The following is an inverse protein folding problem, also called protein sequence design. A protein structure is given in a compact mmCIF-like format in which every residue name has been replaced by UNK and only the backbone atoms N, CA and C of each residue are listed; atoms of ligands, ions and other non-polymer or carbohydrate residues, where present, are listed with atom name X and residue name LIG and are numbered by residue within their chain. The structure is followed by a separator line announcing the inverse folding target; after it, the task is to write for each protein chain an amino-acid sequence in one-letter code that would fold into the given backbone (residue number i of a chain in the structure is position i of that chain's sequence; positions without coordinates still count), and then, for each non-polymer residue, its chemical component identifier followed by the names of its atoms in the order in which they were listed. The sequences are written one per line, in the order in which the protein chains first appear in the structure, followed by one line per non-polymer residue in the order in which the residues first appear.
data_IF_185866713277
#
_entry.id   IF_185866713277
#
_cell.length_a   1.000
_cell.length_b   1.000
_cell.length_c   1.000
_cell.angle_alpha   90.00
_cell.angle_beta   90.00
_cell.angle_gamma   90.00
#
_symmetry.space_group_name_H-M   'P 1'
#
loop_
_entity.id
_entity.type
_entity.pdbx_description
1 polymer ?
#
# COMPACT_ATOMS: atom_id res chain seq x y z
N UNK A 1 -7.14 3.46 -12.63
CA UNK A 1 -6.28 3.12 -11.34
C UNK A 1 -6.91 2.11 -10.49
N UNK A 2 -6.11 0.45 -10.80
CA UNK A 2 -7.00 -0.27 -9.81
C UNK A 2 -5.23 -0.86 -9.23
N UNK A 3 -5.91 -0.86 -7.82
CA UNK A 3 -5.09 -1.06 -6.25
C UNK A 3 -5.10 -2.63 -6.14
N UNK A 4 -4.46 -3.78 -6.64
CA UNK A 4 -4.96 -5.11 -6.78
C UNK A 4 -4.06 -5.58 -5.63
N UNK A 5 -4.62 -5.42 -3.98
CA UNK A 5 -4.08 -5.98 -3.00
C UNK A 5 -3.73 -7.09 -3.12
N UNK A 6 -4.46 -8.05 -3.69
CA UNK A 6 -4.41 -9.81 -4.40
C UNK A 6 -3.14 -10.03 -5.03
N UNK A 7 -2.44 -9.13 -5.67
CA UNK A 7 -1.08 -9.30 -6.26
C UNK A 7 -0.18 -9.37 -5.02
N UNK A 8 0.39 -8.79 -3.87
CA UNK A 8 1.18 -9.15 -3.39
C UNK A 8 1.49 -10.09 -3.08
N UNK A 9 1.98 -11.37 -3.17
CA UNK A 9 2.45 -12.59 -2.92
C UNK A 9 3.97 -12.33 -2.93
N UNK A 10 4.29 -12.93 -1.65
CA UNK A 10 5.77 -12.78 -1.36
C UNK A 10 6.20 -14.51 -1.85
N UNK A 11 6.68 -14.95 -3.09
CA UNK A 11 7.60 -16.20 -3.22
C UNK A 11 9.48 -15.49 -3.27
N UNK A 12 10.01 -17.26 -3.13
CA UNK A 12 11.74 -16.82 -3.02
C UNK A 12 12.26 -15.80 -4.20
N UNK A 13 13.54 -14.86 -4.23
CA UNK A 13 14.92 -15.62 -4.14
C UNK A 13 15.62 -14.98 -5.19
N UNK A 14 16.31 -13.77 -5.02
CA UNK A 14 16.73 -12.59 -5.59
C UNK A 14 16.76 -11.39 -5.06
N UNK A 15 18.05 -10.61 -5.55
CA UNK A 15 18.38 -9.78 -4.40
C UNK A 15 17.30 -9.01 -3.25
N UNK A 16 17.78 -8.16 -2.21
CA UNK A 16 16.65 -7.94 -1.52
C UNK A 16 15.43 -6.87 -1.82
N UNK A 17 16.07 -5.99 -2.99
CA UNK A 17 15.35 -4.98 -3.56
C UNK A 17 14.02 -5.07 -4.22
N UNK A 18 14.82 -5.97 -5.61
CA UNK A 18 14.26 -7.10 -6.33
C UNK A 18 12.59 -7.97 -5.77
N UNK A 19 12.89 -8.66 -4.92
CA UNK A 19 11.92 -9.20 -4.18
C UNK A 19 10.87 -8.25 -3.90
N UNK A 20 11.03 -6.99 -3.16
CA UNK A 20 10.17 -6.03 -2.75
C UNK A 20 9.32 -5.45 -3.66
N UNK A 21 9.37 -5.10 -5.08
CA UNK A 21 9.60 -4.34 -6.02
C UNK A 21 8.69 -5.23 -6.76
N UNK A 22 8.84 -6.68 -6.78
CA UNK A 22 8.14 -7.80 -7.51
C UNK A 22 6.40 -7.82 -7.73
N UNK A 23 6.30 -7.36 -6.50
CA UNK A 23 4.23 -7.47 -6.42
C UNK A 23 4.01 -6.35 -7.58
N UNK A 24 4.65 -4.78 -7.65
CA UNK A 24 4.95 -3.74 -8.36
C UNK A 24 4.58 -4.19 -9.85
N UNK A 25 5.43 -4.94 -9.89
CA UNK A 25 6.51 -5.38 -11.48
C UNK A 25 4.96 -5.98 -12.15
N UNK A 26 4.14 -7.14 -11.02
CA UNK A 26 3.05 -7.63 -11.29
C UNK A 26 1.88 -6.54 -11.65
N UNK A 27 1.96 -5.73 -11.55
CA UNK A 27 0.98 -4.77 -12.12
C UNK A 27 0.84 -4.23 -13.41
N UNK A 28 1.85 -4.91 -14.30
CA UNK A 28 1.74 -3.91 -15.90
C UNK A 28 2.39 -2.88 -16.07
N UNK A 29 2.91 -2.58 -17.44
CA UNK A 29 3.55 -1.24 -17.89
C UNK A 29 2.50 -0.06 -17.65
N UNK A 30 1.33 -0.24 -17.44
CA UNK A 30 0.43 1.00 -17.06
C UNK A 30 -0.36 1.28 -16.21
N UNK A 31 0.91 1.23 -14.99
CA UNK A 31 0.77 0.96 -13.30
C UNK A 31 1.53 2.12 -12.73
N UNK A 32 0.56 3.17 -12.18
CA UNK A 32 1.16 4.76 -11.75
C UNK A 32 1.49 4.01 -9.99
N UNK A 33 2.16 4.00 -9.43
CA UNK A 33 2.64 4.32 -8.24
C UNK A 33 2.39 5.27 -7.22
N UNK A 34 1.87 4.98 -6.49
CA UNK A 34 1.20 5.89 -5.22
C UNK A 34 1.73 5.89 -3.89
N UNK A 35 2.26 6.74 -2.97
CA UNK A 35 2.56 6.88 -2.24
C UNK A 35 2.34 7.70 -0.84
N UNK A 36 2.89 8.43 0.33
CA UNK A 36 2.22 9.15 0.93
C UNK A 36 2.74 10.36 1.06
N UNK A 37 4.39 10.34 0.31
CA UNK A 37 4.85 11.40 0.18
C UNK A 37 6.18 11.47 1.44
N UNK A 38 6.03 10.86 2.26
CA UNK A 38 6.91 10.75 3.24
C UNK A 38 8.15 11.16 2.93
N UNK A 39 9.35 11.78 3.55
CA UNK A 39 10.31 12.04 3.45
C UNK A 39 11.52 10.73 2.48
N UNK A 40 11.56 9.99 3.38
CA UNK A 40 12.14 8.55 3.36
C UNK A 40 11.84 8.12 1.67
N UNK A 41 10.82 8.39 1.22
CA UNK A 41 9.89 7.89 -0.31
C UNK A 41 10.62 8.86 -1.13
N UNK A 42 11.26 10.34 -0.79
CA UNK A 42 12.09 11.11 -1.63
C UNK A 42 13.25 11.50 -1.93
N UNK A 43 14.06 10.08 -1.47
CA UNK A 43 15.34 9.97 -1.58
C UNK A 43 15.47 9.61 -3.00
N UNK A 44 17.06 10.12 -3.21
CA UNK A 44 17.14 9.89 -4.65
C UNK A 44 17.75 8.65 -4.54
N UNK A 45 17.74 7.88 -3.82
CA UNK A 45 18.13 6.20 -4.07
C UNK A 45 17.01 5.70 -4.31
N UNK A 46 15.59 6.50 -3.86
CA UNK A 46 14.41 5.42 -4.78
C UNK A 46 13.36 6.36 -5.93
N UNK A 47 13.50 7.84 -5.99
CA UNK A 47 13.69 7.79 -7.12
C UNK A 47 14.37 7.11 -8.28
N UNK A 48 15.75 7.03 -8.13
CA UNK A 48 16.35 6.14 -9.26
C UNK A 48 16.27 4.66 -9.67
N UNK A 49 15.78 3.99 -8.06
CA UNK A 49 14.84 2.79 -7.98
C UNK A 49 13.47 2.55 -9.02
N UNK A 50 12.84 4.03 -8.64
CA UNK A 50 11.50 3.39 -9.49
C UNK A 50 11.64 3.89 -10.75
N UNK A 51 12.86 4.47 -11.61
CA UNK A 51 13.15 4.77 -12.75
C UNK A 51 13.94 3.46 -13.27
N UNK A 52 15.10 3.11 -12.34
CA UNK A 52 15.45 1.93 -12.67
C UNK A 52 15.05 0.43 -13.41
N UNK A 53 13.40 0.31 -12.95
CA UNK A 53 12.70 -0.39 -12.60
C UNK A 53 11.41 -0.28 -13.43
N UNK A 54 11.39 1.00 -14.41
CA UNK A 54 10.59 1.30 -15.13
C UNK A 54 9.13 1.51 -14.38
N UNK A 55 9.00 2.11 -12.78
CA UNK A 55 7.77 2.52 -12.41
C UNK A 55 7.62 4.14 -12.50
N UNK A 56 6.44 4.05 -12.89
CA UNK A 56 6.03 5.82 -13.21
C UNK A 56 5.11 6.08 -11.60
N UNK A 57 5.88 7.42 -10.98
CA UNK A 57 5.39 7.71 -9.84
C UNK A 57 4.64 8.78 -9.69
N UNK A 58 3.65 8.91 -9.77
CA UNK A 58 2.74 10.03 -9.27
C UNK A 58 2.61 10.93 -8.19
N UNK A 59 3.04 11.82 -9.07
CA UNK A 59 3.34 13.50 -8.73
C UNK A 59 2.16 13.58 -7.99
N UNK A 60 1.96 13.66 -6.90
CA UNK A 60 0.83 14.04 -5.87
C UNK A 60 1.24 14.95 -5.02
N UNK A 61 0.56 16.16 -4.49
CA UNK A 61 0.61 17.19 -3.69
C UNK A 61 0.95 16.35 -2.16
N UNK A 62 1.44 16.77 -1.40
CA UNK A 62 2.27 16.43 0.07
C UNK A 62 1.08 16.87 0.98
N UNK A 63 0.24 17.72 0.54
CA UNK A 63 -0.21 18.76 1.47
C UNK A 63 -1.68 18.11 1.74
N UNK A 64 -2.09 17.50 1.19
CA UNK A 64 -3.94 16.54 1.18
C UNK A 64 -3.29 15.03 2.39
N UNK A 65 -3.58 15.46 3.42
CA UNK A 65 -3.24 14.30 4.17
C UNK A 65 -4.57 13.50 4.28
N UNK A 66 -5.64 14.56 4.35
CA UNK A 66 -7.11 14.06 4.16
C UNK A 66 -7.54 13.22 2.84
N UNK A 67 -6.51 13.09 2.03
CA UNK A 67 -7.05 12.51 0.46
C UNK A 67 -5.95 11.70 0.47
N UNK A 68 -4.96 11.19 0.70
CA UNK A 68 -4.15 9.65 1.03
C UNK A 68 -4.82 8.45 1.25
N UNK A 69 -5.16 7.64 0.00
CA UNK A 69 -6.08 7.00 -0.31
C UNK A 69 -5.01 5.62 0.80
N UNK A 70 -3.70 5.60 1.13
CA UNK A 70 -3.32 4.61 1.57
C UNK A 70 -3.28 4.62 3.46
N UNK A 71 -3.50 6.33 3.57
CA UNK A 71 -3.68 6.49 5.19
C UNK A 71 -5.32 6.03 5.15
N UNK A 72 -6.27 6.15 4.77
CA UNK A 72 -7.70 6.04 4.88
C UNK A 72 -7.52 4.28 4.70
N UNK A 73 -6.79 3.34 3.84
CA UNK A 73 -7.31 2.23 3.92
C UNK A 73 -6.40 1.59 5.24
N UNK A 74 -4.51 2.08 5.46
CA UNK A 74 -4.43 1.84 6.86
C UNK A 74 -5.19 2.25 7.98
N UNK A 75 -5.98 3.21 7.88
CA UNK A 75 -6.67 3.77 9.12
C UNK A 75 -8.04 2.33 9.49
N UNK A 76 -8.69 2.24 8.00
CA UNK A 76 -9.44 1.10 8.12
C UNK A 76 -9.00 -0.51 8.80
N UNK A 77 -7.87 -0.37 8.19
CA UNK A 77 -7.37 -1.88 8.63
C UNK A 77 -6.85 -1.84 10.12
N UNK A 78 -6.17 -0.66 10.85
CA UNK A 78 -6.18 -0.18 12.41
C UNK A 78 -6.96 -0.25 13.23
N UNK A 79 -8.38 0.12 12.90
CA UNK A 79 -9.92 0.60 13.63
C UNK A 79 -9.77 -0.95 14.32
N UNK A 80 -9.56 -2.13 13.58
CA UNK A 80 -10.15 -3.09 14.73
C UNK A 80 -8.87 -3.44 15.36
N UNK A 81 -7.68 -3.15 15.44
CA UNK A 81 -6.56 -3.52 16.28
C UNK A 81 -6.97 -2.65 17.18
N UNK A 82 -7.08 -1.47 17.49
CA UNK A 82 -7.52 -0.37 18.56
C UNK A 82 -8.58 -1.16 19.21
N UNK A 83 -9.22 -1.90 18.91
CA UNK A 83 -10.94 -2.39 19.81
C UNK A 83 -10.30 -3.22 20.94
N UNK A 84 -10.81 -2.96 22.08
CA UNK A 84 -10.80 -3.30 23.34
C UNK A 84 -10.56 -5.21 23.32
N UNK A 85 -11.61 -5.26 22.70
CA UNK A 85 -11.55 -7.03 22.19
C UNK A 85 -10.97 -7.54 21.19
N UNK A 86 -10.08 -7.10 20.52
CA UNK A 86 -9.22 -7.39 19.80
C UNK A 86 -8.01 -6.87 19.94
N UNK A 87 -7.35 -6.11 20.67
CA UNK A 87 -5.96 -5.35 21.10
C UNK A 87 -5.17 -6.69 21.09
N UNK A 88 -4.53 -6.75 20.44
CA UNK A 88 -3.22 -7.64 20.33
C UNK A 88 -2.33 -7.71 21.06
N UNK A 89 -1.81 -8.12 22.53
CA UNK A 89 -1.03 -8.32 23.17
C UNK A 89 0.80 -8.93 22.74
N UNK A 90 0.36 -9.58 21.76
CA UNK A 90 1.64 -10.39 21.02
C UNK A 90 1.80 -10.46 19.51
N UNK A 91 2.89 -9.98 19.21
CA UNK A 91 3.20 -9.98 17.26
C UNK A 91 2.70 -10.84 16.54
N UNK A 92 2.47 -12.63 16.70
CA UNK A 92 1.65 -13.49 16.18
C UNK A 92 -0.02 -12.62 16.39
N UNK A 93 -0.48 -12.44 17.51
CA UNK A 93 -2.03 -12.18 17.72
C UNK A 93 -2.09 -10.51 16.51
N UNK A 94 -1.52 -9.61 16.71
CA UNK A 94 -1.36 -9.17 15.24
C UNK A 94 -1.16 -9.07 14.29
N UNK A 95 -0.13 -10.06 13.50
CA UNK A 95 -0.44 -10.33 12.72
C UNK A 95 -1.54 -11.10 11.95
N UNK A 96 -2.21 -11.83 12.90
CA UNK A 96 -3.33 -12.86 12.59
C UNK A 96 -4.32 -11.99 12.43
N UNK A 97 -5.02 -10.84 13.35
CA UNK A 97 -5.73 -10.12 12.80
C UNK A 97 -5.56 -8.67 11.76
N UNK A 98 -4.54 -8.95 11.68
CA UNK A 98 -4.21 -7.57 10.57
C UNK A 98 -4.30 -8.52 9.25
N UNK A 99 -3.72 -9.71 8.83
CA UNK A 99 -4.51 -10.58 8.02
C UNK A 99 -5.94 -10.72 7.53
N UNK A 100 -6.64 -11.47 9.14
CA UNK A 100 -8.24 -11.06 8.56
C UNK A 100 -8.85 -10.16 8.48
N UNK A 101 -8.48 -8.46 8.61
CA UNK A 101 -9.07 -8.03 8.28
C UNK A 101 -8.29 -7.00 6.70
N UNK A 102 -7.36 -6.90 6.58
CA UNK A 102 -7.13 -7.72 5.22
C UNK A 102 -8.06 -8.25 4.18
N UNK A 103 -8.34 -9.36 4.50
CA UNK A 103 -9.11 -10.45 3.64
C UNK A 103 -10.44 -9.61 3.75
N UNK A 104 -10.66 -9.10 4.56
CA UNK A 104 -11.71 -8.56 4.87
C UNK A 104 -12.16 -7.31 3.98
N UNK A 105 -11.27 -6.80 3.17
CA UNK A 105 -11.28 -5.64 3.04
C UNK A 105 -11.54 -5.79 1.68
N UNK A 106 -13.41 -5.48 0.66
CA UNK A 106 -13.25 -5.25 -0.03
C UNK A 106 -12.91 -4.74 -1.40
N UNK A 107 -12.89 -4.90 -2.63
CA UNK A 107 -12.15 -4.47 -3.43
C UNK A 107 -12.72 -3.20 -4.09
N UNK A 108 -14.25 -3.25 -3.80
CA UNK A 108 -15.36 -2.41 -4.02
C UNK A 108 -15.03 -0.89 -3.27
N UNK A 109 -14.80 -1.52 -1.55
CA UNK A 109 -14.65 -0.46 -1.01
C UNK A 109 -13.28 0.44 -1.37
N UNK A 110 -12.94 0.05 -1.19
CA UNK A 110 -10.93 0.46 -1.88
C UNK A 110 -11.74 1.36 -3.49
N UNK A 111 -12.50 1.09 -4.46
CA UNK A 111 -12.51 1.56 -6.02
C UNK A 111 -13.43 2.87 -5.54
N UNK A 112 -14.38 2.50 -4.82
CA UNK A 112 -14.82 4.06 -4.52
C UNK A 112 -14.50 4.40 -3.50
N UNK A 113 -13.20 4.77 -2.60
CA UNK A 113 -12.63 5.78 -2.24
C UNK A 113 -12.06 6.18 -3.32
N UNK A 114 -10.59 5.53 -4.09
CA UNK A 114 -10.52 6.05 -5.26
C UNK A 114 -10.94 6.73 -5.76
N UNK A 115 -12.52 6.53 -6.18
CA UNK A 115 -13.56 7.41 -7.29
C UNK A 115 -13.85 8.26 -6.43
N UNK A 116 -13.87 8.90 -5.07
CA UNK A 116 -14.49 9.68 -3.89
C UNK A 116 -13.10 10.58 -3.86
N UNK A 117 -11.91 10.76 -4.56
CA UNK A 117 -11.06 11.69 -4.41
C UNK A 117 -10.84 12.49 -5.98
N UNK A 118 -11.56 11.82 -7.09
CA UNK A 118 -11.56 12.85 -8.14
C UNK A 118 -12.73 13.28 -8.01
N UNK A 119 -13.12 14.19 -6.77
CA UNK A 119 -14.40 14.45 -7.01
C UNK A 119 -14.09 16.53 -6.69
#
# INVERSE_FOLDING_TARGET
MMIRLDKISMAGQGGSQKRLLAPLLAMGPQFLFMDDNAPPHRTVTVEELLESEDIEHMDWSARSLDLNPVKHVRNLLGRPVAAPNLSPVTIPKLRYVLQEERAAVSQQLINNHISSMHK
#
